data_IF_848916191682
#
_entry.id   IF_848916191682
#
_cell.length_a   1.000
_cell.length_b   1.000
_cell.length_c   1.000
_cell.angle_alpha   90.00
_cell.angle_beta   90.00
_cell.angle_gamma   90.00
#
_symmetry.space_group_name_H-M   'P 1'
#
loop_
_entity.id
_entity.type
_entity.pdbx_description
1 polymer ?
#
# COMPACT_ATOMS: atom_id res chain seq x y z
N UNK A 1 -5.53 -7.74 12.97
CA UNK A 1 -5.11 -7.63 11.67
C UNK A 1 -5.78 -6.43 11.19
N UNK A 2 -7.30 -5.90 11.01
CA UNK A 2 -7.41 -4.29 10.49
C UNK A 2 -7.03 -3.24 11.30
N UNK A 3 -6.79 -3.20 12.71
CA UNK A 3 -6.06 -2.22 13.26
C UNK A 3 -5.16 -2.66 13.36
N UNK A 4 -4.41 -2.91 13.38
CA UNK A 4 -2.51 -3.00 12.98
C UNK A 4 -1.94 -3.04 11.43
N UNK A 5 -3.20 -2.53 10.49
CA UNK A 5 -2.87 -2.53 9.20
C UNK A 5 -1.60 -1.41 8.41
N UNK A 6 -0.74 -1.41 7.95
CA UNK A 6 0.46 -0.72 7.25
C UNK A 6 -0.25 1.24 6.93
N UNK A 7 0.38 1.87 7.68
CA UNK A 7 -0.15 3.31 7.10
C UNK A 7 1.42 4.08 6.03
N UNK A 8 1.07 4.50 4.69
CA UNK A 8 1.58 4.84 3.87
C UNK A 8 2.37 6.11 4.43
N UNK A 9 3.62 6.15 3.78
CA UNK A 9 4.59 7.45 3.97
C UNK A 9 4.86 8.07 2.56
N UNK A 10 4.53 8.87 2.03
CA UNK A 10 4.47 9.10 0.49
C UNK A 10 5.63 10.54 0.92
N UNK A 11 5.64 11.20 -0.21
CA UNK A 11 7.19 11.59 -0.18
C UNK A 11 6.86 13.45 0.26
N UNK A 12 5.61 13.96 0.12
CA UNK A 12 5.17 14.89 0.77
C UNK A 12 4.79 14.89 2.05
N UNK A 13 5.34 13.79 2.92
CA UNK A 13 5.33 14.12 4.26
C UNK A 13 6.75 13.53 4.68
N UNK A 14 7.74 13.74 3.83
CA UNK A 14 9.39 13.65 4.04
C UNK A 14 9.73 12.36 3.87
N UNK A 15 9.01 11.04 3.52
CA UNK A 15 9.78 9.78 3.10
C UNK A 15 10.20 9.96 1.92
N UNK A 16 11.17 8.87 1.95
CA UNK A 16 12.13 8.47 0.81
C UNK A 16 10.93 7.38 -0.30
N UNK A 17 9.92 7.90 -0.77
CA UNK A 17 8.85 7.66 -1.18
C UNK A 17 8.93 7.83 -2.43
N UNK A 18 8.88 6.76 -3.28
CA UNK A 18 8.75 7.07 -5.36
C UNK A 18 7.46 7.16 -6.32
N UNK A 19 6.48 6.11 -4.58
CA UNK A 19 5.18 5.81 -5.68
C UNK A 19 4.21 5.62 -4.25
N UNK A 20 3.08 6.70 -3.89
CA UNK A 20 2.27 6.47 -2.87
C UNK A 20 2.46 5.86 -1.88
N UNK A 21 3.81 6.17 -1.12
CA UNK A 21 4.14 6.15 -0.10
C UNK A 21 4.54 4.19 0.50
N UNK A 22 3.62 3.48 -0.10
CA UNK A 22 3.26 1.78 0.49
C UNK A 22 4.40 1.16 0.37
N UNK A 23 5.21 0.80 -0.23
CA UNK A 23 6.55 0.14 0.10
C UNK A 23 6.99 0.53 1.37
N UNK A 24 7.40 1.99 1.10
CA UNK A 24 8.04 2.89 2.78
C UNK A 24 7.24 2.48 3.86
N UNK A 25 5.79 2.50 4.09
CA UNK A 25 4.82 1.95 4.86
C UNK A 25 5.06 0.02 5.40
N UNK A 26 5.03 -0.50 4.19
CA UNK A 26 5.88 -1.44 4.67
C UNK A 26 7.10 -1.86 5.22
N UNK A 27 8.08 -1.14 5.01
CA UNK A 27 9.64 -1.17 5.96
C UNK A 27 9.34 -0.73 6.96
N UNK A 28 8.92 0.49 7.11
CA UNK A 28 8.09 0.96 8.65
C UNK A 28 7.88 0.21 8.93
N UNK A 29 6.71 -0.49 8.78
CA UNK A 29 6.05 -1.74 9.75
C UNK A 29 6.58 -2.45 10.38
N UNK A 30 7.16 -3.62 9.26
CA UNK A 30 8.11 -4.63 9.54
C UNK A 30 9.46 -4.77 9.32
N UNK A 31 10.21 -3.29 9.68
CA UNK A 31 11.27 -3.59 9.72
C UNK A 31 12.30 -4.01 8.41
N UNK A 32 11.88 -3.80 7.40
CA UNK A 32 12.24 -4.81 6.06
C UNK A 32 12.37 -3.41 5.00
N UNK A 33 13.55 -3.56 4.22
CA UNK A 33 13.70 -2.35 2.84
C UNK A 33 13.14 -1.87 2.20
N UNK A 34 12.49 -0.54 2.13
CA UNK A 34 11.27 -0.42 1.08
C UNK A 34 11.82 -1.00 -0.12
N UNK A 35 13.09 -1.06 -0.55
CA UNK A 35 13.97 -1.54 -2.09
C UNK A 35 13.60 -3.09 -1.92
N UNK A 36 13.48 -3.83 -1.19
CA UNK A 36 13.44 -5.01 -0.68
C UNK A 36 12.03 -5.73 -1.26
N UNK A 37 10.86 -4.74 -0.38
CA UNK A 37 9.41 -4.80 -1.17
C UNK A 37 8.83 -4.44 -2.25
N UNK A 38 9.43 -3.37 -2.87
CA UNK A 38 9.72 -2.71 -3.96
C UNK A 38 9.67 -4.25 -5.26
N UNK A 39 10.80 -5.07 -4.68
CA UNK A 39 11.45 -6.31 -5.54
C UNK A 39 10.72 -7.42 -5.84
N UNK A 40 9.98 -7.38 -4.39
CA UNK A 40 8.77 -8.32 -4.01
C UNK A 40 7.27 -7.97 -5.04
N UNK A 41 7.16 -6.95 -5.02
CA UNK A 41 5.94 -6.44 -6.04
C UNK A 41 6.73 -6.79 -7.41
N UNK A 42 7.38 -6.19 -7.86
CA UNK A 42 8.12 -6.32 -8.86
C UNK A 42 8.20 -7.78 -9.75
N UNK A 43 8.70 -8.74 -8.78
CA UNK A 43 8.92 -10.11 -8.97
C UNK A 43 7.54 -10.72 -9.43
N UNK A 44 6.51 -10.02 -8.22
CA UNK A 44 5.09 -10.50 -8.37
C UNK A 44 4.32 -10.19 -9.35
N UNK A 45 4.59 -9.37 -10.31
CA UNK A 45 3.91 -8.76 -11.26
C UNK A 45 4.87 -9.11 -12.49
N UNK A 46 5.88 -9.61 -12.85
CA UNK A 46 6.61 -10.00 -14.20
C UNK A 46 6.03 -11.53 -14.19
N UNK A 47 6.04 -12.14 -12.70
CA UNK A 47 5.70 -13.73 -12.58
C UNK A 47 4.62 -14.13 -12.91
N UNK A 48 3.47 -12.84 -12.42
CA UNK A 48 2.05 -13.48 -12.48
C UNK A 48 1.09 -12.59 -12.92
N UNK A 49 2.26 -11.33 -13.25
CA UNK A 49 0.86 -10.27 -14.16
C UNK A 49 0.07 -9.05 -12.53
N UNK A 50 0.14 -9.66 -11.49
CA UNK A 50 -0.72 -9.20 -10.30
C UNK A 50 0.07 -8.26 -9.68
N UNK A 51 1.41 -8.03 -9.87
CA UNK A 51 2.04 -7.16 -8.69
C UNK A 51 1.66 -5.72 -8.65
N UNK A 52 1.31 -5.68 -9.63
CA UNK A 52 0.67 -3.84 -10.20
C UNK A 52 -0.75 -3.67 -8.82
N UNK A 53 -1.24 -4.71 -9.81
CA UNK A 53 -2.84 -4.85 -9.26
C UNK A 53 -2.30 -5.03 -7.46
N UNK A 54 -2.13 -5.77 -7.20
CA UNK A 54 -1.08 -5.69 -5.47
C UNK A 54 -0.79 -4.60 -5.40
N UNK A 55 -0.33 -3.60 -5.53
CA UNK A 55 0.44 -2.48 -5.30
C UNK A 55 -1.17 -1.61 -5.02
N UNK A 56 -1.19 -1.65 -6.18
CA UNK A 56 -2.79 -0.35 -5.79
C UNK A 56 -3.65 -0.55 -5.00
N UNK A 57 -4.25 -2.23 -4.80
CA UNK A 57 -4.83 -2.39 -3.69
C UNK A 57 -4.26 -2.32 -2.34
N UNK A 58 -2.77 -2.06 -1.95
CA UNK A 58 -2.32 -1.62 -0.87
C UNK A 58 -2.52 -0.53 -1.01
N UNK A 59 -2.44 0.72 -2.19
CA UNK A 59 -2.74 1.99 -1.82
C UNK A 59 -3.85 2.34 -1.26
N UNK A 60 -4.89 1.58 -2.05
CA UNK A 60 -6.40 2.12 -1.67
C UNK A 60 -6.44 1.76 -0.43
N UNK A 61 -6.29 0.68 0.14
CA UNK A 61 -6.50 0.16 1.63
C UNK A 61 -5.35 1.09 2.44
N UNK A 62 -4.38 1.33 2.54
CA UNK A 62 -3.32 1.91 3.68
C UNK A 62 -3.70 3.57 3.59
N UNK A 63 -4.02 3.85 5.01
CA UNK A 63 -4.06 5.65 5.11
C UNK A 63 -2.84 6.40 5.00
N UNK A 64 -2.94 7.29 4.92
CA UNK A 64 -1.50 8.10 5.13
C UNK A 64 -1.11 8.09 6.56
N UNK A 65 0.14 8.65 7.15
CA UNK A 65 0.77 9.45 8.19
C UNK A 65 -0.26 10.28 8.55
N UNK A 66 -0.79 10.28 9.78
CA UNK A 66 -1.56 11.57 10.70
C UNK A 66 -3.24 11.30 10.15
N UNK A 67 -3.68 10.38 8.81
CA UNK A 67 -4.62 10.35 8.75
C UNK A 67 -5.30 8.93 9.20
N UNK A 68 -6.58 8.96 9.88
CA UNK A 68 -7.59 7.72 9.84
C UNK A 68 -8.12 7.37 8.92
N UNK A 69 -8.61 7.89 8.00
CA UNK A 69 -9.01 7.40 6.66
C UNK A 69 -8.24 7.13 5.60
N UNK A 70 -8.56 5.72 4.50
CA UNK A 70 -7.82 5.74 3.79
C UNK A 70 -8.56 6.00 2.46
N UNK A 71 -7.41 5.62 1.48
CA UNK A 71 -8.39 6.56 -0.12
C UNK A 71 -9.72 5.61 -0.25
N UNK A 72 -9.57 4.64 -0.10
CA UNK A 72 -10.65 3.52 -0.35
C UNK A 72 -12.08 4.00 0.75
N UNK A 73 -11.72 4.60 1.61
CA UNK A 73 -12.27 4.81 2.89
C UNK A 73 -13.30 6.05 2.52
N UNK A 74 -12.17 6.81 1.98
CA UNK A 74 -12.99 8.33 1.60
C UNK A 74 -14.45 8.57 0.37
N UNK A 75 -14.09 7.48 -0.45
CA UNK A 75 -14.89 7.46 -1.87
C UNK A 75 -16.53 6.94 -1.10
N UNK A 76 -16.39 6.33 0.08
CA UNK A 76 -17.52 5.57 0.84
C UNK A 76 -18.33 6.74 1.80
N UNK A 77 -17.24 7.77 2.31
CA UNK A 77 -17.73 8.47 2.91
C UNK A 77 -18.31 10.05 2.34
N UNK A 78 -19.60 10.66 2.52
CA UNK A 78 -19.58 12.16 2.29
C UNK A 78 -18.84 13.00 2.00
N UNK A 79 -18.99 14.13 0.91
CA UNK A 79 -17.69 14.64 0.84
C UNK A 79 -17.91 16.16 1.48
N UNK A 80 -18.92 15.97 2.51
CA UNK A 80 -19.04 16.90 3.42
C UNK A 80 -18.04 16.61 5.09
N UNK A 81 -18.02 15.48 5.03
CA UNK A 81 -16.86 14.84 6.22
C UNK A 81 -16.19 15.18 6.11
N UNK A 82 -15.02 15.40 5.07
CA UNK A 82 -13.94 14.86 4.75
C UNK A 82 -12.91 16.09 4.47
N UNK A 83 -11.95 15.68 5.78
CA UNK A 83 -10.51 17.14 5.63
C UNK A 83 -10.41 17.45 4.44
N UNK A 84 -9.27 18.51 3.98
CA UNK A 84 -8.91 18.89 2.72
C UNK A 84 -7.60 17.43 2.33
N UNK A 85 -7.04 17.26 3.25
CA UNK A 85 -6.73 15.86 2.99
C UNK A 85 -7.30 14.77 2.40
N UNK A 86 -7.98 14.23 3.24
CA UNK A 86 -8.93 13.37 2.86
C UNK A 86 -9.47 13.48 1.22
N UNK A 87 -10.04 14.80 1.02
CA UNK A 87 -10.60 15.17 -0.32
C UNK A 87 -9.58 14.86 -1.35
N UNK A 88 -8.31 14.95 -1.44
CA UNK A 88 -6.70 14.59 -2.35
C UNK A 88 -6.93 13.37 -2.07
N UNK A 89 -7.37 12.80 -1.40
CA UNK A 89 -7.40 11.15 -1.30
C UNK A 89 -8.26 10.63 -2.22
N UNK A 90 -9.81 10.84 -1.95
CA UNK A 90 -10.78 10.50 -2.15
C UNK A 90 -10.24 10.72 -4.08
N UNK A 91 -9.98 11.37 -4.38
CA UNK A 91 -9.25 11.74 -6.18
C UNK A 91 -8.75 10.48 -6.64
N UNK A 92 -7.29 10.37 -5.81
CA UNK A 92 -6.54 9.66 -5.87
C UNK A 92 -7.44 7.95 -6.03
N UNK A 93 -8.08 7.96 -4.91
CA UNK A 93 -8.92 6.67 -4.76
C UNK A 93 -9.54 6.21 -6.16
N UNK A 94 -10.24 7.49 -6.79
CA UNK A 94 -11.30 7.29 -8.19
C UNK A 94 -10.07 6.35 -9.52
N UNK A 95 -8.84 7.29 -9.46
CA UNK A 95 -7.52 6.92 -10.22
C UNK A 95 -7.22 5.64 -9.98
N UNK A 96 -7.02 4.98 -8.71
CA UNK A 96 -6.79 3.84 -8.24
C UNK A 96 -7.80 2.91 -8.64
N UNK A 97 -8.71 2.98 -8.88
CA UNK A 97 -9.90 2.07 -9.02
C UNK A 97 -9.90 1.84 -10.63
N UNK A 98 -10.01 3.01 -11.24
CA UNK A 98 -10.19 3.14 -13.02
C UNK A 98 -8.62 2.15 -12.88
N UNK A 99 -7.46 2.42 -12.60
CA UNK A 99 -6.44 1.62 -12.92
C UNK A 99 -6.84 0.44 -13.26
N UNK A 100 -7.37 0.12 -12.31
CA UNK A 100 -7.35 -1.74 -12.21
C UNK A 100 -8.97 -2.28 -13.22
N UNK A 101 -10.19 -1.61 -13.51
CA UNK A 101 -10.47 -1.58 -14.21
C UNK A 101 -10.28 -1.92 -15.41
N UNK A 102 -9.19 -0.90 -16.53
CA UNK A 102 -8.63 -0.91 -17.36
C UNK A 102 -7.21 -1.82 -17.76
N UNK A 103 -6.83 -2.43 -16.69
CA UNK A 103 -5.77 -3.03 -16.82
C UNK A 103 -5.98 -4.51 -16.99
N UNK A 104 -6.67 -4.99 -15.61
CA UNK A 104 -7.60 -6.38 -15.28
C UNK A 104 -8.30 -6.91 -16.84
N UNK A 105 -8.73 -6.93 -17.52
CA UNK A 105 -9.27 -6.81 -18.66
C UNK A 105 -7.71 -7.86 -19.59
N UNK A 106 -6.78 -6.59 -20.16
CA UNK A 106 -5.59 -6.71 -20.64
C UNK A 106 -5.31 -7.40 -20.02
N UNK A 107 -5.18 -7.30 -18.99
CA UNK A 107 -3.82 -8.51 -18.25
C UNK A 107 -4.66 -9.91 -18.12
N UNK A 108 -5.56 -10.35 -18.49
CA UNK A 108 -6.40 -11.65 -18.03
C UNK A 108 -6.60 -11.75 -20.08
N UNK A 109 -6.50 -11.29 -20.76
CA UNK A 109 -6.42 -11.76 -22.53
C UNK A 109 -4.58 -12.27 -22.32
N UNK A 110 -3.66 -11.55 -21.77
CA UNK A 110 -2.48 -12.44 -22.42
C UNK A 110 -1.88 -12.85 -21.34
N UNK A 111 -2.29 -13.53 -20.74
CA UNK A 111 -1.73 -14.55 -19.78
C UNK A 111 -2.39 -16.28 -19.44
N UNK A 112 -2.00 -17.08 -19.35
CA UNK A 112 -2.81 -18.19 -18.53
C UNK A 112 -3.48 -17.77 -17.23
N UNK A 113 -4.24 -18.29 -17.37
CA UNK A 113 -5.21 -18.31 -16.23
C UNK A 113 -5.17 -18.80 -14.82
N UNK A 114 -4.39 -20.37 -14.41
CA UNK A 114 -3.61 -20.82 -14.02
C UNK A 114 -2.58 -19.90 -13.19
N UNK A 115 -1.69 -18.91 -13.89
CA UNK A 115 -0.97 -18.53 -13.82
C UNK A 115 -0.86 -17.27 -12.64
N UNK A 116 -1.87 -16.56 -13.12
CA UNK A 116 -2.38 -15.45 -12.68
C UNK A 116 -3.03 -15.91 -11.36
N UNK A 117 -3.96 -16.28 -11.51
CA UNK A 117 -4.39 -17.16 -9.56
C UNK A 117 -3.40 -17.77 -8.83
N UNK A 118 -2.10 -18.44 -9.50
CA UNK A 118 -0.82 -18.79 -8.94
C UNK A 118 -0.55 -17.45 -8.34
N UNK A 119 -0.53 -16.54 -9.04
CA UNK A 119 0.30 -14.88 -8.00
C UNK A 119 -0.74 -14.28 -7.37
N UNK A 120 -1.70 -14.59 -7.26
CA UNK A 120 -2.73 -13.86 -6.40
C UNK A 120 -2.38 -15.08 -5.02
N UNK A 121 -2.56 -16.06 -5.23
CA UNK A 121 -1.74 -16.85 -3.91
C UNK A 121 -0.35 -16.45 -3.03
N UNK A 122 0.30 -16.20 -4.28
CA UNK A 122 1.90 -16.09 -3.62
C UNK A 122 1.97 -14.71 -2.99
N UNK A 123 1.17 -13.70 -3.13
CA UNK A 123 0.88 -12.44 -2.79
C UNK A 123 0.54 -12.57 -1.24
N UNK A 124 -0.98 -13.48 -1.41
CA UNK A 124 -1.35 -14.00 0.07
C UNK A 124 -0.80 -14.27 0.93
N UNK A 125 0.25 -15.33 0.45
CA UNK A 125 1.33 -16.04 1.12
C UNK A 125 2.35 -14.99 1.74
N UNK A 126 2.95 -14.36 0.72
CA UNK A 126 3.58 -13.11 1.40
C UNK A 126 3.34 -12.37 2.27
N UNK A 127 2.17 -11.58 1.95
CA UNK A 127 1.50 -10.79 2.95
C UNK A 127 1.02 -11.50 4.37
N UNK A 128 0.35 -12.49 4.61
CA UNK A 128 0.49 -13.48 5.45
C UNK A 128 1.64 -13.76 6.16
N UNK A 129 3.00 -14.20 5.75
CA UNK A 129 4.41 -14.53 6.29
C UNK A 129 4.84 -13.09 6.69
N UNK A 130 4.74 -12.20 6.09
CA UNK A 130 5.12 -10.61 6.22
C UNK A 130 3.83 -10.32 7.78
N UNK A 131 2.95 -10.23 7.82
CA UNK A 131 1.97 -9.98 9.09
C UNK A 131 2.38 -11.55 10.07
N UNK A 132 3.04 -12.31 9.87
CA UNK A 132 2.99 -13.66 10.77
C UNK A 132 4.70 -13.55 11.47
N UNK A 133 5.15 -12.44 10.85
CA UNK A 133 6.68 -11.69 11.49
C UNK A 133 6.59 -11.09 12.67
N UNK A 134 5.54 -9.96 12.10
CA UNK A 134 5.44 -8.87 12.95
C UNK A 134 3.96 -8.46 13.52
N UNK A 135 3.04 -9.60 14.42
CA UNK A 135 1.92 -9.28 14.33
C UNK A 135 1.11 -8.48 15.04
N UNK A 136 2.25 -8.23 16.12
CA UNK A 136 1.98 -6.61 17.22
C UNK A 136 2.10 -5.62 16.32
N UNK A 137 0.92 -4.25 16.80
CA UNK A 137 1.38 -3.27 16.14
C UNK A 137 2.97 -2.33 16.92
N UNK A 138 3.52 -1.12 16.62
CA UNK A 138 4.70 -0.56 16.66
C UNK A 138 3.67 -0.08 18.11
N UNK A 139 4.67 -0.04 19.20
CA UNK A 139 3.73 0.38 20.39
C UNK A 139 3.52 2.25 20.40
N UNK A 140 3.51 2.94 19.79
CA UNK A 140 3.31 4.57 19.41
C UNK A 140 3.34 4.89 18.12
N UNK A 141 1.89 5.01 17.99
CA UNK A 141 1.80 6.09 16.68
C UNK A 141 3.31 7.00 16.57
N UNK A 142 3.85 7.82 17.43
CA UNK A 142 5.04 8.82 18.08
C UNK A 142 6.11 7.84 17.17
N UNK A 143 6.36 6.72 17.68
CA UNK A 143 7.84 5.92 16.88
C UNK A 143 8.21 6.18 15.50
N UNK A 144 6.71 5.88 14.53
CA UNK A 144 6.77 6.01 13.50
C UNK A 144 7.20 7.84 13.18
N UNK A 145 6.63 8.89 13.41
CA UNK A 145 7.27 10.34 14.12
C UNK A 145 8.56 10.15 14.43
N UNK A 146 9.27 9.41 15.06
CA UNK A 146 10.59 9.61 15.73
C UNK A 146 11.95 8.63 14.45
N UNK A 147 11.07 8.07 14.09
CA UNK A 147 11.83 7.27 12.72
C UNK A 147 12.30 8.29 11.63
N UNK A 148 11.04 8.98 11.26
CA UNK A 148 10.62 9.92 10.81
C UNK A 148 11.55 11.34 11.05
N UNK A 149 11.88 11.62 12.31
CA UNK A 149 12.33 12.78 12.73
C UNK A 149 14.31 12.17 12.40
N UNK A 150 14.66 10.86 12.71
CA UNK A 150 15.92 10.25 12.55
C UNK A 150 16.09 10.37 11.36
N UNK A 151 15.04 10.08 10.41
CA UNK A 151 15.30 10.75 8.87
C UNK A 151 15.77 11.71 8.29
N UNK A 152 15.01 12.86 8.57
CA UNK A 152 15.65 14.21 8.64
C UNK A 152 16.68 14.69 9.17
N UNK A 153 17.06 14.33 10.07
CA UNK A 153 18.09 14.86 10.86
C UNK A 153 19.87 14.24 9.77
N UNK A 154 19.58 13.24 8.95
CA UNK A 154 20.79 12.76 8.09
C UNK A 154 20.57 13.11 6.91
#
# INVERSE_FOLDING_TARGET
MWQTRPRRIPKDQGGKAVFGGVCTGFGARYGHDPVAVRIAFVLTGFVFGGGIFAYLLCWLLMPRIGETASPGRAIMVPKNTLTPAERKDRRTAWWLILGPIIFVPTAHEAGDSRITLGGFVVFLLLWFVAYASHPEPPQSLDDDLVWRNNQTRR
#
